data_IF_190120719067
#
_entry.id   IF_190120719067
#
_cell.length_a   1.000
_cell.length_b   1.000
_cell.length_c   1.000
_cell.angle_alpha   90.00
_cell.angle_beta   90.00
_cell.angle_gamma   90.00
#
_symmetry.space_group_name_H-M   'P 1'
#
loop_
_entity.id
_entity.type
_entity.pdbx_description
1 polymer ?
#
# COMPACT_ATOMS: atom_id res chain seq x y z
N UNK A 1 -6.39 11.57 -6.26
CA UNK A 1 -5.68 10.55 -5.90
C UNK A 1 -6.49 9.51 -5.80
N UNK A 2 -5.91 8.33 -5.26
CA UNK A 2 -6.79 7.21 -4.59
C UNK A 2 -6.66 6.97 -3.57
N UNK A 3 -7.86 6.26 -3.25
CA UNK A 3 -8.00 5.95 -1.24
C UNK A 3 -8.72 4.21 -1.48
N UNK A 4 -7.57 3.33 -0.27
CA UNK A 4 -8.04 2.27 0.34
C UNK A 4 -8.11 2.30 1.48
N UNK A 5 -9.43 1.53 1.54
CA UNK A 5 -10.10 1.45 2.87
C UNK A 5 -9.63 0.17 3.24
N UNK A 6 -9.14 0.19 4.85
CA UNK A 6 -8.74 -1.12 4.98
C UNK A 6 -9.12 -1.15 6.71
N UNK A 7 -9.52 -2.49 6.80
CA UNK A 7 -9.84 -2.77 8.11
C UNK A 7 -9.12 -3.53 9.09
N UNK A 8 -8.44 -3.05 10.03
CA UNK A 8 -7.04 -3.17 10.59
C UNK A 8 -7.76 -4.26 12.06
N UNK A 9 -7.40 -5.39 12.05
CA UNK A 9 -7.62 -6.01 13.75
C UNK A 9 -6.85 -5.31 14.69
N UNK A 10 -7.33 -5.03 15.52
CA UNK A 10 -6.43 -4.37 16.68
C UNK A 10 -6.37 -6.01 18.29
N UNK A 11 -5.13 -5.91 18.38
CA UNK A 11 -5.17 -7.36 19.56
C UNK A 11 -5.79 -7.07 20.27
N UNK A 12 -7.20 -6.52 20.76
CA UNK A 12 -8.36 -5.82 21.50
C UNK A 12 -9.35 -6.83 21.16
N UNK A 13 -9.41 -6.96 19.86
CA UNK A 13 -10.72 -8.21 18.97
C UNK A 13 -11.48 -6.47 17.90
N UNK A 14 -11.11 -5.59 18.48
CA UNK A 14 -11.91 -4.51 17.81
C UNK A 14 -11.12 -4.49 16.28
N UNK A 15 -12.12 -3.96 15.23
CA UNK A 15 -11.93 -3.51 13.86
C UNK A 15 -11.52 -1.68 13.68
N UNK A 16 -10.47 -1.34 13.74
CA UNK A 16 -10.43 0.11 13.02
C UNK A 16 -10.06 0.41 11.90
N UNK A 17 -11.04 0.92 11.24
CA UNK A 17 -10.80 1.43 9.58
C UNK A 17 -9.85 2.62 9.82
N UNK A 18 -8.99 1.95 8.28
CA UNK A 18 -8.02 2.96 8.05
C UNK A 18 -7.95 3.72 6.52
N UNK A 19 -7.93 4.98 6.21
CA UNK A 19 -8.10 5.67 4.44
C UNK A 19 -6.52 5.49 4.47
N UNK A 20 -6.19 4.99 3.29
CA UNK A 20 -4.79 5.07 2.40
C UNK A 20 -4.80 5.78 1.30
N UNK A 21 -3.95 6.95 1.25
CA UNK A 21 -4.02 7.75 0.04
C UNK A 21 -2.57 7.16 -0.64
N UNK A 22 -2.99 6.86 -1.71
CA UNK A 22 -2.23 6.48 -3.19
C UNK A 22 -2.27 7.68 -4.08
N UNK A 23 -1.18 6.96 -4.88
CA UNK A 23 -0.74 7.72 -6.53
C UNK A 23 -2.68 8.02 -6.98
N UNK A 24 -2.79 8.84 -8.06
CA UNK A 24 -3.95 8.69 -9.00
C UNK A 24 -3.92 7.21 -9.86
N UNK A 25 -5.05 7.33 -10.17
CA UNK A 25 -5.57 6.33 -10.46
C UNK A 25 -4.96 5.46 -12.17
N UNK A 26 -4.08 7.03 -12.82
CA UNK A 26 -3.22 6.60 -13.82
C UNK A 26 -2.10 6.15 -13.50
N UNK A 27 -1.49 6.88 -12.67
CA UNK A 27 0.01 6.44 -11.99
C UNK A 27 -0.31 4.53 -11.37
N UNK A 28 -1.40 4.54 -10.77
CA UNK A 28 -1.30 3.48 -9.62
C UNK A 28 -1.70 1.82 -10.90
N UNK A 29 -1.97 2.47 -12.13
CA UNK A 29 -2.23 0.99 -12.72
C UNK A 29 -1.50 1.26 -14.15
N UNK A 30 -0.49 1.86 -14.41
CA UNK A 30 1.63 1.66 -14.60
C UNK A 30 1.95 1.48 -13.77
N UNK A 31 2.01 0.91 -12.52
CA UNK A 31 2.73 0.56 -11.32
C UNK A 31 2.35 -1.12 -11.35
N UNK A 32 1.60 -1.23 -12.15
CA UNK A 32 0.28 -2.37 -12.09
C UNK A 32 -0.59 -2.89 -11.12
N UNK A 33 -0.71 -1.97 -10.16
CA UNK A 33 -1.71 -1.56 -9.20
C UNK A 33 -3.50 -1.31 -9.59
N UNK A 34 -4.00 -2.34 -9.68
CA UNK A 34 -5.33 -2.67 -10.36
C UNK A 34 -6.54 -2.97 -9.08
N UNK A 35 -7.76 -2.56 -9.08
CA UNK A 35 -8.68 -3.16 -8.50
C UNK A 35 -8.51 -4.55 -7.86
N UNK A 36 -7.56 -5.61 -9.34
CA UNK A 36 -7.87 -6.94 -8.92
C UNK A 36 -6.30 -7.37 -8.13
N UNK A 37 -6.19 -6.55 -8.32
CA UNK A 37 -4.26 -7.26 -7.15
C UNK A 37 -4.77 -6.69 -6.08
N UNK A 38 -5.34 -5.96 -5.42
CA UNK A 38 -5.62 -6.24 -3.80
C UNK A 38 -7.06 -6.27 -4.04
N UNK A 39 -7.64 -7.61 -3.99
CA UNK A 39 -9.32 -7.79 -3.67
C UNK A 39 -9.79 -7.54 -1.93
N UNK A 40 -10.40 -7.33 -2.10
CA UNK A 40 -11.44 -7.16 -0.60
C UNK A 40 -10.88 -8.36 -0.35
N UNK A 41 -10.64 -9.21 1.42
CA UNK A 41 -9.97 -9.98 1.82
C UNK A 41 -8.22 -10.32 2.18
N UNK A 42 -7.47 -9.53 0.84
CA UNK A 42 -6.07 -9.66 1.13
C UNK A 42 -5.71 -9.27 2.16
N UNK A 43 -4.87 -9.77 2.64
CA UNK A 43 -4.27 -9.52 3.78
C UNK A 43 -2.79 -8.80 3.46
N UNK A 44 -2.42 -7.72 3.54
CA UNK A 44 -1.37 -7.26 3.31
C UNK A 44 -0.47 -6.74 4.51
N UNK A 45 0.59 -5.83 4.15
CA UNK A 45 1.21 -5.21 5.26
C UNK A 45 1.04 -3.86 4.72
N UNK A 46 1.43 -2.58 5.24
CA UNK A 46 1.02 -1.05 4.55
C UNK A 46 2.39 -0.59 5.33
N UNK A 47 3.35 -0.22 3.99
CA UNK A 47 4.25 0.73 4.90
C UNK A 47 3.73 2.23 4.02
N UNK A 48 3.69 3.23 5.04
CA UNK A 48 3.28 4.36 4.77
C UNK A 48 3.43 5.23 5.88
N UNK A 49 3.33 6.82 6.10
CA UNK A 49 2.94 7.55 7.26
C UNK A 49 1.56 8.31 7.30
N UNK A 50 1.41 7.95 8.56
CA UNK A 50 -0.17 8.36 9.58
C UNK A 50 -0.22 9.78 9.09
N UNK A 51 -1.17 10.07 9.14
CA UNK A 51 -1.28 11.84 9.42
C UNK A 51 -0.93 12.35 10.66
N UNK A 52 -0.25 13.89 10.65
CA UNK A 52 -0.05 14.42 11.40
C UNK A 52 -1.10 14.67 12.65
N UNK A 53 -2.09 14.84 12.16
CA UNK A 53 -3.50 15.15 13.14
C UNK A 53 -3.61 13.51 14.03
N UNK A 54 -2.82 12.29 13.83
CA UNK A 54 -3.54 10.99 14.41
C UNK A 54 -4.49 10.36 14.34
N UNK A 55 -5.24 10.59 13.15
CA UNK A 55 -6.41 10.44 12.49
C UNK A 55 -6.19 8.38 11.94
N UNK A 56 -7.15 8.10 11.90
CA UNK A 56 -6.57 6.75 10.71
C UNK A 56 -6.34 7.05 9.64
N UNK A 57 -5.42 7.88 9.12
CA UNK A 57 -5.49 8.57 7.49
C UNK A 57 -3.90 8.33 7.36
N UNK A 58 -3.33 8.12 6.48
CA UNK A 58 -1.63 7.70 5.96
C UNK A 58 -2.03 7.96 4.08
N UNK A 59 -0.62 8.57 4.00
CA UNK A 59 -0.33 8.69 2.90
C UNK A 59 0.66 7.36 2.59
N UNK A 60 0.26 6.47 1.91
CA UNK A 60 1.01 5.01 1.60
C UNK A 60 2.28 4.58 0.59
N UNK A 61 3.38 4.11 0.69
CA UNK A 61 4.18 3.86 -0.04
C UNK A 61 4.30 2.58 -0.87
N UNK A 62 4.19 1.35 -0.24
CA UNK A 62 4.11 0.01 -0.62
C UNK A 62 2.78 -0.57 0.29
N UNK A 63 2.23 -1.69 -0.74
CA UNK A 63 1.56 -2.15 0.15
C UNK A 63 2.52 -4.00 -0.54
N UNK A 64 2.96 -4.47 0.76
CA UNK A 64 3.79 -6.23 0.95
C UNK A 64 2.36 -7.10 1.09
N UNK A 65 2.42 -7.95 0.02
CA UNK A 65 1.35 -9.07 0.33
C UNK A 65 1.97 -10.19 0.89
N UNK A 66 1.14 -11.07 0.99
CA UNK A 66 1.42 -12.06 2.03
C UNK A 66 2.74 -12.71 1.38
N UNK A 67 2.80 -12.63 0.05
CA UNK A 67 3.89 -14.09 -0.49
C UNK A 67 5.27 -12.86 -1.02
N UNK A 68 5.63 -11.93 0.14
CA UNK A 68 6.29 -10.77 0.07
C UNK A 68 6.40 -10.10 -1.37
N UNK A 69 5.65 -10.13 -2.04
CA UNK A 69 5.57 -9.46 -3.69
C UNK A 69 5.15 -7.82 -3.12
N UNK A 70 5.51 -6.60 -3.27
CA UNK A 70 5.52 -5.15 -3.34
C UNK A 70 5.23 -4.50 -4.40
N UNK A 71 3.63 -3.51 -4.16
CA UNK A 71 3.16 -3.18 -5.08
C UNK A 71 3.07 -1.49 -4.59
N UNK A 72 4.01 -0.54 -5.52
CA UNK A 72 3.91 0.84 -5.42
C UNK A 72 2.67 1.10 -5.42
N UNK A 73 2.81 2.69 -4.64
CA UNK A 73 1.68 3.44 -4.20
C UNK A 73 1.79 4.56 -4.90
N UNK A 74 3.05 4.90 -5.70
CA UNK A 74 3.46 6.17 -5.71
C UNK A 74 4.82 6.35 -6.42
N UNK A 75 4.78 7.10 -7.63
CA UNK A 75 6.16 6.75 -8.54
C UNK A 75 7.24 7.16 -7.59
N UNK A 76 7.27 7.69 -6.04
CA UNK A 76 8.68 8.03 -5.14
C UNK A 76 8.46 7.08 -4.25
N UNK A 77 8.23 5.71 -4.71
CA UNK A 77 8.08 4.38 -4.02
C UNK A 77 9.28 4.13 -3.63
N UNK A 78 10.43 4.44 -4.45
CA UNK A 78 12.06 3.96 -4.36
C UNK A 78 12.21 4.02 -2.64
N UNK A 79 12.05 2.69 -2.06
CA UNK A 79 13.06 2.48 -1.11
C UNK A 79 14.39 2.17 -1.66
N UNK A 80 15.71 3.49 -0.75
CA UNK A 80 17.10 3.09 -0.69
C UNK A 80 17.35 1.72 -0.66
N UNK A 81 17.03 0.40 -1.41
CA UNK A 81 18.39 -0.81 -0.58
C UNK A 81 17.22 -2.07 -0.73
N UNK A 82 15.81 -1.39 -2.20
CA UNK A 82 15.03 -3.11 -2.31
C UNK A 82 16.31 -3.52 -3.48
N UNK A 83 16.46 -4.62 -3.71
CA UNK A 83 16.79 -5.61 -5.15
C UNK A 83 16.12 -5.25 -5.98
N UNK A 84 15.81 -4.26 -6.88
CA UNK A 84 15.72 -3.34 -8.16
C UNK A 84 16.42 -4.79 -8.85
N UNK A 85 15.72 -5.65 -9.43
CA UNK A 85 16.43 -6.77 -10.99
C UNK A 85 17.79 -7.10 -10.45
N UNK A 86 18.05 -8.17 -11.14
CA UNK A 86 19.41 -8.92 -11.49
C UNK A 86 19.31 -8.30 -12.93
N UNK A 87 19.97 -7.81 -13.59
CA UNK A 87 20.35 -7.58 -14.72
C UNK A 87 20.16 -8.52 -15.82
N UNK A 88 19.42 -8.95 -16.74
CA UNK A 88 19.63 -9.75 -17.87
C UNK A 88 19.53 -9.56 -19.20
N UNK A 89 20.34 -9.16 -20.23
CA UNK A 89 20.46 -9.02 -21.60
C UNK A 89 20.07 -8.60 -22.46
#
# INVERSE_FOLDING_TARGET
HSWFHINVKEPDGKVTEWMIEGGSPNTLIRLGVTKYTVKIGTELTIEGYQAKEGTNKAVGRNFILADGSRLFLSLNGSVPGSPGAPPEK
#
